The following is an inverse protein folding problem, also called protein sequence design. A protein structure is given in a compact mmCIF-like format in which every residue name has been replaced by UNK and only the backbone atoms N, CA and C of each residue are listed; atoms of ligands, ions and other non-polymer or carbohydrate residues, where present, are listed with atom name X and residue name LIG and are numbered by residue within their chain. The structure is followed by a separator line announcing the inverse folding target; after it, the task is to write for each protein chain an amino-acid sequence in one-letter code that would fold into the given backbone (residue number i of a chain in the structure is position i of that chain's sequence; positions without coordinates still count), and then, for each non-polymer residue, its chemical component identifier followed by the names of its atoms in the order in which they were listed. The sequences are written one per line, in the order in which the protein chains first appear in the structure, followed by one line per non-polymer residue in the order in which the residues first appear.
data_IF_748511527296
#
_entry.id   IF_748511527296
#
_cell.length_a   1.000
_cell.length_b   1.000
_cell.length_c   1.000
_cell.angle_alpha   90.00
_cell.angle_beta   90.00
_cell.angle_gamma   90.00
#
_symmetry.space_group_name_H-M   'P 1'
#
loop_
_entity.id
_entity.type
_entity.pdbx_description
1 polymer ?
#
# COMPACT_ATOMS: atom_id res chain seq x y z
N UNK A 1 37.68 31.90 -45.37
CA UNK A 1 38.54 31.51 -44.28
C UNK A 1 38.07 29.90 -44.02
N UNK A 2 38.30 28.66 -44.33
CA UNK A 2 37.59 27.34 -43.78
C UNK A 2 37.90 27.46 -42.73
N UNK A 3 36.43 27.21 -41.48
CA UNK A 3 37.00 26.97 -40.05
C UNK A 3 37.80 25.53 -39.96
N UNK A 4 38.80 25.38 -38.89
CA UNK A 4 39.44 24.54 -38.63
C UNK A 4 38.31 22.73 -38.05
N UNK A 5 38.16 22.00 -38.82
CA UNK A 5 37.00 20.84 -38.30
C UNK A 5 37.26 20.89 -36.81
N UNK A 6 38.46 20.93 -35.88
CA UNK A 6 38.28 21.00 -34.70
C UNK A 6 37.57 22.13 -34.07
N UNK A 7 37.49 23.47 -34.90
CA UNK A 7 36.78 24.15 -33.95
C UNK A 7 35.17 23.98 -34.48
N UNK A 8 34.80 23.01 -35.06
CA UNK A 8 33.76 22.93 -35.55
C UNK A 8 32.69 21.79 -34.59
N UNK A 9 33.79 20.96 -34.16
CA UNK A 9 33.54 19.71 -33.02
C UNK A 9 33.45 20.44 -31.68
N UNK A 10 34.57 21.43 -31.48
CA UNK A 10 34.24 22.06 -29.98
C UNK A 10 33.55 23.08 -30.01
N UNK A 11 32.91 23.63 -31.37
CA UNK A 11 31.59 24.71 -31.03
C UNK A 11 30.46 23.84 -30.95
N UNK A 12 30.42 22.54 -31.42
CA UNK A 12 28.72 21.40 -31.34
C UNK A 12 28.71 21.02 -30.20
N UNK A 13 30.04 20.65 -29.49
CA UNK A 13 30.17 20.27 -28.29
C UNK A 13 29.63 21.08 -27.38
N UNK A 14 29.89 22.08 -27.37
CA UNK A 14 29.33 23.42 -26.68
C UNK A 14 27.87 23.58 -26.27
N UNK A 15 27.61 23.47 -27.83
CA UNK A 15 26.03 24.02 -27.73
C UNK A 15 25.74 22.68 -26.63
N UNK A 16 25.72 21.49 -27.20
CA UNK A 16 24.94 20.66 -26.71
C UNK A 16 25.10 20.66 -25.42
N UNK A 17 26.33 21.17 -24.51
CA UNK A 17 26.42 21.21 -23.32
C UNK A 17 25.69 21.81 -22.37
N UNK A 18 25.84 22.91 -23.22
CA UNK A 18 24.79 24.29 -22.53
C UNK A 18 23.50 23.49 -23.03
N UNK A 19 23.10 22.98 -24.20
CA UNK A 19 21.35 22.32 -24.50
C UNK A 19 20.90 21.52 -22.97
N UNK A 20 22.46 20.71 -22.59
CA UNK A 20 22.19 19.33 -21.43
C UNK A 20 21.97 20.23 -20.28
N UNK A 21 22.59 20.86 -20.05
CA UNK A 21 22.63 21.80 -18.66
C UNK A 21 21.30 22.71 -18.29
N UNK A 22 20.75 23.39 -19.42
CA UNK A 22 19.94 24.16 -19.37
C UNK A 22 18.73 22.96 -19.22
N UNK A 23 18.58 22.02 -20.10
CA UNK A 23 17.36 20.83 -20.12
C UNK A 23 17.44 20.00 -18.24
N UNK A 24 18.88 19.73 -17.52
CA UNK A 24 19.08 19.29 -16.66
C UNK A 24 18.59 20.27 -15.77
N UNK A 25 18.96 21.18 -15.79
CA UNK A 25 18.79 22.59 -14.91
C UNK A 25 17.37 22.77 -14.60
N UNK A 26 16.32 22.75 -15.74
CA UNK A 26 15.14 22.65 -15.51
C UNK A 26 14.21 21.47 -14.88
N UNK A 27 14.75 20.49 -15.15
CA UNK A 27 14.10 19.22 -15.17
C UNK A 27 14.31 19.30 -13.70
N UNK A 28 15.80 19.70 -12.85
CA UNK A 28 15.86 19.30 -11.58
C UNK A 28 14.53 20.61 -10.83
N UNK A 29 15.22 21.26 -11.40
CA UNK A 29 14.07 23.12 -10.62
C UNK A 29 12.04 22.10 -11.04
N UNK A 30 11.86 21.85 -12.13
CA UNK A 30 10.80 20.81 -12.11
C UNK A 30 9.99 19.74 -11.15
N UNK A 31 11.34 19.39 -10.97
CA UNK A 31 11.32 17.74 -10.09
C UNK A 31 11.30 18.66 -8.45
N UNK A 32 12.16 19.40 -7.91
CA UNK A 32 11.85 20.45 -6.66
C UNK A 32 10.17 20.87 -6.63
N UNK A 33 10.02 21.40 -7.52
CA UNK A 33 8.93 22.14 -7.08
C UNK A 33 7.55 20.83 -7.11
N UNK A 34 7.94 19.85 -7.66
CA UNK A 34 6.25 18.94 -7.76
C UNK A 34 7.06 17.54 -7.41
N UNK A 35 8.29 17.84 -6.74
CA UNK A 35 8.29 16.45 -5.73
C UNK A 35 7.27 16.37 -4.32
N UNK A 36 6.47 15.30 -4.85
CA UNK A 36 5.33 15.11 -3.69
C UNK A 36 5.97 14.09 -2.33
N UNK A 37 5.49 14.87 -1.23
CA UNK A 37 6.19 14.23 -0.18
C UNK A 37 5.58 12.95 -0.02
N UNK A 38 5.83 11.57 -0.07
CA UNK A 38 5.38 10.59 0.40
C UNK A 38 4.78 10.06 1.54
N UNK A 39 4.62 11.06 2.41
CA UNK A 39 4.03 11.00 3.65
C UNK A 39 2.85 11.75 3.34
N UNK A 40 3.25 13.16 3.00
CA UNK A 40 1.82 14.02 2.56
C UNK A 40 0.95 13.30 1.55
N UNK A 41 1.58 12.76 0.41
CA UNK A 41 0.47 11.66 -0.31
C UNK A 41 -0.34 10.19 0.64
N UNK A 42 0.48 9.86 1.42
CA UNK A 42 -0.08 8.84 2.18
C UNK A 42 -1.50 9.37 3.20
N UNK A 43 -0.57 10.11 3.99
CA UNK A 43 -1.57 11.35 4.54
C UNK A 43 -3.14 11.62 4.08
N UNK A 44 -3.05 12.01 3.05
CA UNK A 44 -4.38 12.22 1.93
C UNK A 44 -5.03 11.25 1.92
N UNK A 45 -4.62 9.89 1.36
CA UNK A 45 -4.70 8.52 1.15
C UNK A 45 -5.72 7.85 2.43
N UNK A 46 -4.99 8.08 3.66
CA UNK A 46 -5.07 7.80 4.43
C UNK A 46 -6.70 8.37 5.36
N UNK A 47 -6.87 9.57 4.97
CA UNK A 47 -8.00 10.02 5.65
C UNK A 47 -9.27 9.45 5.33
N UNK A 48 -9.35 8.58 4.10
CA UNK A 48 -10.49 7.78 3.68
C UNK A 48 -10.35 6.47 4.88
N UNK A 49 -9.68 6.24 5.82
CA UNK A 49 -9.62 5.02 6.55
C UNK A 49 -9.57 5.38 7.72
N UNK A 50 -8.82 6.84 8.26
CA UNK A 50 -9.08 7.80 9.86
C UNK A 50 -8.45 8.79 9.36
N UNK A 51 -9.57 9.73 10.11
CA UNK A 51 -9.63 10.87 10.22
C UNK A 51 -8.74 11.68 11.38
N UNK A 52 -7.24 11.45 11.36
CA UNK A 52 -6.29 11.70 12.18
C UNK A 52 -5.08 12.01 11.84
N UNK A 53 -3.96 12.79 12.62
CA UNK A 53 -2.74 12.54 12.23
C UNK A 53 -2.38 11.14 12.52
N UNK A 54 -1.14 10.71 11.52
CA UNK A 54 -0.22 9.86 11.19
C UNK A 54 1.37 10.32 11.03
N UNK A 55 1.74 9.16 11.76
CA UNK A 55 3.24 9.36 11.56
C UNK A 55 3.72 7.56 11.15
N UNK A 56 4.72 8.16 10.67
CA UNK A 56 5.43 6.47 10.15
C UNK A 56 5.84 5.72 11.61
N UNK A 57 5.75 4.47 11.53
CA UNK A 57 5.39 3.59 12.49
C UNK A 57 6.61 2.87 12.06
N UNK A 58 7.99 3.13 13.16
CA UNK A 58 9.29 2.58 12.88
C UNK A 58 9.18 0.93 14.06
N UNK A 59 10.10 0.55 12.64
CA UNK A 59 10.50 -0.91 13.73
C UNK A 59 11.43 -0.93 14.67
N UNK A 60 10.99 -1.35 15.86
CA UNK A 60 11.84 -1.47 17.05
C UNK A 60 13.27 -2.55 16.40
N UNK A 61 14.11 -1.63 16.98
CA UNK A 61 15.47 -2.32 16.87
C UNK A 61 15.67 -4.05 16.98
N UNK A 62 16.26 -4.65 16.19
CA UNK A 62 16.60 -6.08 16.30
C UNK A 62 15.31 -6.93 15.92
N UNK A 63 13.99 -6.06 15.08
CA UNK A 63 13.28 -7.11 14.46
C UNK A 63 13.66 -6.65 13.25
N UNK A 64 13.30 -7.58 12.16
CA UNK A 64 13.56 -7.54 10.85
C UNK A 64 12.45 -7.16 10.25
N UNK A 65 12.60 -5.89 9.28
CA UNK A 65 11.43 -5.41 8.79
C UNK A 65 10.40 -5.93 7.78
N UNK A 66 10.81 -7.23 6.91
CA UNK A 66 10.97 -7.77 6.20
C UNK A 66 9.74 -8.86 6.80
N UNK A 67 8.00 -8.85 6.18
CA UNK A 67 7.18 -8.95 6.79
C UNK A 67 6.73 -9.94 6.04
N UNK A 68 7.12 -10.51 4.45
CA UNK A 68 6.45 -11.33 3.54
C UNK A 68 5.54 -12.43 3.90
N UNK A 69 4.26 -12.53 3.40
CA UNK A 69 3.68 -13.46 3.36
C UNK A 69 2.95 -14.55 2.22
N UNK A 70 2.96 -15.33 2.36
CA UNK A 70 2.75 -16.17 0.95
C UNK A 70 2.12 -15.56 -0.31
N UNK A 71 0.88 -14.90 -0.18
CA UNK A 71 0.52 -14.09 -1.38
C UNK A 71 0.51 -12.64 -0.88
N UNK A 72 1.15 -12.02 -0.04
CA UNK A 72 0.56 -10.95 0.45
C UNK A 72 2.45 -9.77 0.70
N UNK A 73 2.40 -8.99 0.95
CA UNK A 73 3.15 -7.64 1.72
C UNK A 73 2.57 -6.79 2.27
N UNK A 74 3.50 -6.04 3.40
CA UNK A 74 3.23 -4.73 4.10
C UNK A 74 4.15 -3.70 3.56
N UNK A 75 3.93 -3.30 2.99
CA UNK A 75 5.00 -2.20 1.91
C UNK A 75 5.05 -0.49 3.13
N UNK A 76 3.83 -0.13 3.94
CA UNK A 76 4.24 0.79 5.01
C UNK A 76 3.53 0.71 6.15
N UNK A 77 3.62 0.91 7.42
CA UNK A 77 2.91 1.25 8.46
C UNK A 77 3.06 2.44 8.79
N UNK A 78 1.41 3.35 9.53
CA UNK A 78 1.55 4.39 10.46
C UNK A 78 0.90 4.16 11.44
N UNK A 79 0.60 5.28 12.45
CA UNK A 79 0.37 4.70 13.73
C UNK A 79 -0.22 6.34 13.97
N UNK A 80 -1.07 6.42 14.35
CA UNK A 80 -1.86 7.78 14.58
C UNK A 80 -0.89 8.57 16.09
N UNK A 81 -0.79 9.78 16.02
CA UNK A 81 -0.22 9.97 17.12
C UNK A 81 -0.79 10.81 18.40
N UNK A 82 -1.94 10.50 18.09
CA UNK A 82 -3.15 10.90 19.51
C UNK A 82 -3.74 9.33 19.73
N UNK A 83 -3.39 8.30 19.45
CA UNK A 83 -3.91 6.95 19.64
C UNK A 83 -3.16 5.99 19.48
N UNK A 84 -2.56 5.43 20.29
CA UNK A 84 -1.11 4.43 19.97
C UNK A 84 -1.55 3.25 19.45
N UNK A 85 -3.08 2.90 20.09
CA UNK A 85 -3.66 1.20 19.20
C UNK A 85 -4.28 1.47 17.61
N UNK A 86 -3.96 2.99 17.21
CA UNK A 86 -4.50 3.30 15.90
C UNK A 86 -3.20 2.63 14.79
N UNK A 87 -3.73 1.80 14.11
CA UNK A 87 -2.32 1.32 13.05
C UNK A 87 -3.07 1.60 11.35
N UNK A 88 -2.93 2.29 10.81
CA UNK A 88 -2.98 2.24 8.99
C UNK A 88 -1.67 1.44 8.19
N UNK A 89 -1.92 0.58 7.87
CA UNK A 89 -1.86 -0.55 7.16
C UNK A 89 -1.36 -0.39 5.82
N UNK A 90 -0.61 0.05 4.95
CA UNK A 90 -0.73 0.00 3.35
C UNK A 90 -0.23 -1.50 3.51
N UNK A 91 -1.09 -2.37 2.66
CA UNK A 91 -0.86 -3.90 2.53
C UNK A 91 -0.86 -4.08 0.84
N UNK A 92 0.08 -4.63 0.27
CA UNK A 92 -0.20 -5.10 -1.20
C UNK A 92 -0.49 -6.75 -0.89
N UNK A 93 -1.87 -7.33 -1.95
CA UNK A 93 -2.19 -8.31 -2.14
C UNK A 93 -1.64 -8.81 -3.50
N UNK A 94 -1.28 -9.95 -3.62
CA UNK A 94 -0.89 -10.62 -5.17
C UNK A 94 -2.23 -11.55 -5.48
N UNK A 95 -2.38 -11.31 -7.00
CA UNK A 95 -3.60 -12.40 -7.03
C UNK A 95 -4.24 -11.39 -7.84
N UNK A 96 -4.37 -10.38 -7.98
CA UNK A 96 -5.50 -9.12 -9.20
C UNK A 96 -4.87 -10.02 -10.21
N UNK A 97 -6.04 -8.83 -11.31
CA UNK A 97 -6.09 -9.04 -12.98
C UNK A 97 -4.49 -8.34 -13.52
N UNK A 98 -4.30 -7.44 -12.83
CA UNK A 98 -2.48 -7.18 -13.49
C UNK A 98 -1.42 -7.07 -12.48
N UNK A 99 -1.70 -8.52 -11.59
CA UNK A 99 -0.52 -8.33 -10.95
C UNK A 99 -1.22 -8.38 -9.36
N UNK A 100 -0.51 -7.47 -8.78
CA UNK A 100 -1.22 -6.87 -7.02
C UNK A 100 -1.78 -5.85 -6.93
N UNK A 101 -2.85 -5.61 -6.12
CA UNK A 101 -3.13 -4.33 -5.55
C UNK A 101 -2.63 -4.15 -4.22
N UNK A 102 -2.63 -2.66 -3.83
CA UNK A 102 -2.68 -1.97 -2.40
C UNK A 102 -3.99 -1.96 -1.70
N UNK A 103 -3.81 -1.48 -0.58
CA UNK A 103 -5.09 -0.67 0.45
C UNK A 103 -4.35 -0.56 1.56
N UNK A 104 -5.15 0.48 1.99
CA UNK A 104 -5.20 0.99 3.67
C UNK A 104 -6.12 0.19 4.28
N UNK A 105 -5.39 -0.80 5.28
CA UNK A 105 -6.59 -1.23 6.17
C UNK A 105 -5.81 -0.32 8.06
N UNK A 106 -7.12 0.26 8.42
CA UNK A 106 -7.11 0.56 9.28
C UNK A 106 -7.62 -0.45 10.64
N UNK A 107 -6.58 -1.00 11.66
CA UNK A 107 -6.51 -1.85 12.35
C UNK A 107 -6.65 -0.90 13.67
N UNK A 108 -7.97 -0.81 14.49
CA UNK A 108 -7.61 -0.04 15.50
C UNK A 108 -8.51 -1.17 17.26
N UNK A 109 -7.66 -0.80 17.95
CA UNK A 109 -8.02 -1.57 18.96
C UNK A 109 -8.44 -3.02 18.91
N UNK A 110 -7.45 -3.64 18.07
CA UNK A 110 -7.14 -5.26 17.51
C UNK A 110 -7.89 -5.55 16.46
N UNK A 111 -8.92 -4.42 15.67
CA UNK A 111 -9.80 -4.82 14.89
C UNK A 111 -10.22 -4.12 13.39
N UNK A 112 -10.25 -5.00 12.69
CA UNK A 112 -10.28 -4.28 11.42
C UNK A 112 -11.53 -3.09 11.11
N UNK A 113 -11.60 -1.61 11.30
CA UNK A 113 -12.25 -1.33 11.13
C UNK A 113 -12.45 -0.41 9.89
N UNK A 114 -11.81 0.13 9.26
CA UNK A 114 -11.98 0.41 8.08
C UNK A 114 -10.99 0.00 6.52
N UNK A 115 -11.35 -0.53 5.74
CA UNK A 115 -10.50 -0.45 4.44
C UNK A 115 -10.61 0.13 3.37
N UNK A 116 -9.48 0.94 2.77
CA UNK A 116 -9.91 1.73 1.48
C UNK A 116 -8.65 1.23 0.51
N UNK A 117 -8.72 1.53 -1.02
CA UNK A 117 -8.13 1.35 -2.17
C UNK A 117 -6.81 2.23 -1.63
N UNK A 118 -5.58 1.92 -2.03
CA UNK A 118 -4.52 2.77 -1.77
C UNK A 118 -4.02 2.57 -3.31
N UNK A 119 -3.49 1.29 -4.24
CA UNK A 119 -3.16 1.64 -5.67
C UNK A 119 -3.53 0.47 -5.91
N UNK A 120 -4.71 0.65 -6.91
CA UNK A 120 -5.25 -0.49 -7.21
C UNK A 120 -5.44 -0.37 -8.93
N UNK A 121 -5.25 -1.12 -9.69
CA UNK A 121 -5.57 -0.67 -11.68
C UNK A 121 -6.31 -2.17 -12.13
N UNK A 122 -7.90 -1.83 -11.20
CA UNK A 122 -8.76 -3.03 -11.63
C UNK A 122 -9.92 -2.44 -12.86
N UNK A 123 -10.18 -3.79 -13.45
CA UNK A 123 -11.25 -3.47 -14.64
C UNK A 123 -12.57 -2.83 -13.92
N UNK A 124 -12.78 -1.39 -14.92
CA UNK A 124 -14.00 -1.17 -13.99
C UNK A 124 -15.36 -1.85 -13.96
N UNK A 125 -16.50 -2.23 -13.32
CA UNK A 125 -17.47 -2.29 -13.35
C UNK A 125 -17.32 -3.92 -13.06
N UNK A 126 -16.18 -4.67 -12.96
CA UNK A 126 -15.50 -5.76 -12.62
C UNK A 126 -14.60 -6.02 -11.65
N UNK A 127 -13.41 -6.05 -11.84
CA UNK A 127 -12.57 -6.37 -10.81
C UNK A 127 -12.65 -5.03 -9.47
N UNK A 128 -13.20 -3.43 -9.77
CA UNK A 128 -13.06 -2.96 -9.12
C UNK A 128 -14.60 -2.48 -8.33
N UNK A 129 -15.52 -3.82 -8.04
CA UNK A 129 -16.43 -4.20 -7.31
C UNK A 129 -15.89 -4.75 -6.00
N UNK A 130 -14.48 -5.65 -5.98
CA UNK A 130 -13.57 -6.08 -4.99
C UNK A 130 -13.21 -4.98 -4.36
N UNK A 131 -13.18 -3.78 -4.76
CA UNK A 131 -12.62 -2.73 -3.82
C UNK A 131 -13.67 -1.45 -3.67
N UNK A 132 -14.86 -1.92 -3.64
CA UNK A 132 -16.11 -1.36 -2.79
C UNK A 132 -16.48 -1.50 -1.35
N UNK A 133 -16.88 -0.69 -0.91
CA UNK A 133 -17.04 -1.08 1.29
C UNK A 133 -18.04 -1.70 1.09
N UNK A 134 -18.68 -2.29 -0.01
CA UNK A 134 -19.61 -3.65 -0.12
C UNK A 134 -18.99 -4.67 0.71
N UNK A 135 -17.68 -4.65 -0.25
CA UNK A 135 -17.35 -5.79 -0.18
C UNK A 135 -16.01 -6.19 1.21
N UNK A 136 -15.59 -5.04 1.15
CA UNK A 136 -14.91 -4.42 3.05
C UNK A 136 -15.49 -4.93 3.81
N UNK A 137 -16.62 -4.45 3.95
CA UNK A 137 -17.75 -4.51 5.41
C UNK A 137 -17.24 -5.90 5.92
N UNK A 138 -17.08 -7.26 4.75
CA UNK A 138 -16.84 -8.49 5.26
C UNK A 138 -15.73 -8.88 6.21
N UNK A 139 -14.99 -7.78 6.50
CA UNK A 139 -14.03 -7.88 7.17
C UNK A 139 -13.97 -7.27 8.47
N UNK A 140 -14.63 -5.76 8.62
CA UNK A 140 -14.59 -5.08 9.55
C UNK A 140 -15.22 -5.47 10.90
N UNK A 141 -15.11 -5.24 11.99
CA UNK A 141 -15.30 -5.58 13.24
C UNK A 141 -14.46 -7.06 13.07
N UNK A 142 -13.47 -7.33 12.81
CA UNK A 142 -13.08 -8.87 13.04
C UNK A 142 -12.18 -8.49 14.19
N UNK A 143 -12.08 -9.34 14.86
CA UNK A 143 -11.08 -9.13 16.48
C UNK A 143 -9.69 -9.81 15.81
N UNK A 144 -8.61 -9.20 15.99
CA UNK A 144 -7.43 -10.10 15.28
C UNK A 144 -6.51 -10.82 16.80
N UNK A 145 -7.14 -11.98 17.03
CA UNK A 145 -6.30 -12.72 17.52
C UNK A 145 -4.76 -13.06 17.62
N UNK A 146 -4.39 -13.68 18.33
CA UNK A 146 -2.83 -14.03 18.23
C UNK A 146 -2.58 -15.84 17.46
N UNK A 147 -4.20 -16.16 17.79
CA UNK A 147 -4.32 -17.52 16.90
C UNK A 147 -4.98 -17.39 15.50
N UNK A 148 -5.77 -16.28 15.37
CA UNK A 148 -6.19 -15.84 14.00
C UNK A 148 -5.97 -16.14 12.99
N UNK A 149 -6.04 -17.54 11.96
CA UNK A 149 -5.48 -17.85 10.68
C UNK A 149 -5.42 -16.76 10.03
N UNK A 150 -6.14 -15.65 9.94
CA UNK A 150 -6.67 -14.82 8.09
C UNK A 150 -8.23 -15.35 7.91
N UNK A 151 -8.36 -14.23 6.91
CA UNK A 151 -9.61 -14.52 6.08
C UNK A 151 -9.59 -15.52 4.94
N UNK A 152 -11.06 -16.38 5.01
CA UNK A 152 -10.53 -17.39 3.72
C UNK A 152 -11.73 -17.15 2.89
N UNK A 153 -11.19 -16.65 1.25
CA UNK A 153 -12.17 -16.52 0.16
C UNK A 153 -12.49 -17.92 -0.31
N UNK A 154 -14.46 -17.76 0.06
CA UNK A 154 -14.90 -18.79 -0.41
C UNK A 154 -15.52 -18.22 -1.88
N UNK A 155 -15.49 -18.82 -2.50
CA UNK A 155 -16.48 -18.71 -4.21
C UNK A 155 -17.46 -19.74 -3.91
N UNK A 156 -18.76 -18.99 -4.84
CA UNK A 156 -20.08 -19.03 -4.46
C UNK A 156 -21.09 -19.22 -3.28
N UNK A 157 -22.08 -19.62 -3.37
CA UNK A 157 -23.34 -19.55 -1.94
C UNK A 157 -23.21 -20.84 -1.02
N UNK A 158 -21.69 -21.24 -0.45
CA UNK A 158 -21.59 -22.24 0.50
C UNK A 158 -21.71 -21.90 2.12
N UNK A 159 -21.71 -22.87 2.94
CA UNK A 159 -21.86 -22.74 4.15
C UNK A 159 -20.22 -21.88 4.69
N UNK A 160 -21.19 -20.89 5.28
CA UNK A 160 -19.79 -19.69 6.28
C UNK A 160 -19.06 -20.23 7.15
N UNK A 161 -17.54 -20.19 7.29
CA UNK A 161 -17.37 -20.38 8.48
C UNK A 161 -17.21 -18.86 9.06
N UNK A 162 -16.83 -18.68 10.29
CA UNK A 162 -16.71 -17.33 11.01
C UNK A 162 -15.58 -16.23 10.35
N UNK A 163 -14.80 -16.92 9.43
CA UNK A 163 -13.11 -16.39 8.93
C UNK A 163 -13.35 -16.27 7.74
N UNK A 164 -14.84 -16.67 7.38
CA UNK A 164 -14.85 -16.80 5.28
C UNK A 164 -15.36 -15.74 4.86
N UNK A 165 -15.00 -14.83 3.85
CA UNK A 165 -15.25 -14.15 3.27
C UNK A 165 -16.08 -14.36 1.55
N UNK A 166 -16.90 -13.68 1.39
CA UNK A 166 -17.65 -14.36 -0.07
C UNK A 166 -17.06 -13.68 -1.04
N UNK A 167 -16.08 -13.91 -1.86
CA UNK A 167 -15.93 -13.82 -3.26
C UNK A 167 -17.10 -12.88 -4.32
N UNK A 168 -16.75 -11.62 -5.00
CA UNK A 168 -17.42 -10.99 -5.50
C UNK A 168 -17.89 -11.82 -7.26
N UNK A 169 -18.79 -11.75 -7.12
CA UNK A 169 -19.33 -12.51 -8.83
C UNK A 169 -18.67 -11.42 -9.46
N UNK A 170 -17.68 -12.23 -10.29
CA UNK A 170 -17.11 -12.14 -12.16
C UNK A 170 -15.88 -11.10 -10.92
N UNK A 171 -15.50 -10.82 -10.19
CA UNK A 171 -14.26 -10.29 -9.44
C UNK A 171 -13.71 -11.29 -8.77
N UNK A 172 -13.41 -12.50 -8.77
CA UNK A 172 -12.70 -13.58 -7.84
C UNK A 172 -11.41 -13.07 -7.75
N UNK A 173 -10.82 -13.21 -8.91
CA UNK A 173 -9.03 -12.52 -9.00
C UNK A 173 -8.59 -11.33 -8.11
N UNK A 174 -9.53 -10.65 -8.14
CA UNK A 174 -9.41 -9.20 -7.03
C UNK A 174 -9.87 -9.03 -5.78
N UNK A 175 -10.99 -10.20 -5.79
CA UNK A 175 -11.23 -10.75 -4.34
C UNK A 175 -10.30 -11.08 -3.57
N UNK A 176 -9.49 -12.17 -4.18
CA UNK A 176 -8.15 -12.93 -3.75
C UNK A 176 -7.39 -12.27 -3.67
N UNK A 177 -6.96 -11.15 -4.21
CA UNK A 177 -6.12 -10.20 -3.93
C UNK A 177 -6.09 -8.81 -2.50
N UNK A 178 -7.40 -8.59 -3.16
CA UNK A 178 -7.79 -8.02 -1.80
C UNK A 178 -7.75 -8.97 -0.59
N UNK A 179 -8.69 -10.08 -0.36
CA UNK A 179 -8.18 -10.38 0.81
C UNK A 179 -6.43 -11.32 1.53
N UNK A 180 -5.92 -11.22 0.33
CA UNK A 180 -4.40 -11.40 0.57
C UNK A 180 -3.86 -10.24 0.99
N UNK A 181 -3.63 -9.16 0.63
CA UNK A 181 -3.67 -7.92 1.03
C UNK A 181 -4.18 -7.47 2.75
N UNK A 182 -5.42 -7.75 2.92
CA UNK A 182 -5.91 -7.73 3.95
C UNK A 182 -5.35 -8.93 5.26
N UNK A 183 -4.81 -10.32 4.65
CA UNK A 183 -4.17 -11.30 5.59
C UNK A 183 -2.77 -10.65 6.16
N UNK A 184 -2.11 -10.14 4.92
CA UNK A 184 -0.35 -9.58 5.38
C UNK A 184 -1.09 -8.44 6.10
N UNK A 185 -1.60 -7.56 6.31
CA UNK A 185 -1.49 -6.78 7.35
C UNK A 185 -2.24 -7.08 8.52
N UNK A 186 -3.21 -8.21 8.79
CA UNK A 186 -3.40 -9.23 9.64
C UNK A 186 -2.07 -9.96 10.71
N UNK A 187 -1.34 -10.25 9.72
CA UNK A 187 -0.20 -11.34 10.00
C UNK A 187 0.82 -10.24 10.81
N UNK A 188 0.70 -8.63 9.53
CA UNK A 188 1.69 -7.69 10.22
C UNK A 188 1.19 -7.68 11.86
N UNK A 189 0.41 -6.94 12.13
CA UNK A 189 -0.73 -6.72 13.43
C UNK A 189 -0.04 -7.78 14.23
N UNK A 190 -0.43 -9.14 14.19
CA UNK A 190 -0.20 -10.42 15.21
C UNK A 190 1.60 -10.21 15.46
N UNK A 191 2.26 -10.36 14.49
CA UNK A 191 3.43 -10.32 14.30
C UNK A 191 4.30 -9.37 15.13
N UNK A 192 3.76 -7.88 15.03
CA UNK A 192 4.38 -7.04 15.02
C UNK A 192 4.10 -6.11 16.95
N UNK A 193 2.39 -6.43 17.28
CA UNK A 193 1.58 -5.45 18.37
C UNK A 193 1.60 -7.13 19.44
N UNK A 194 1.09 -7.98 18.52
CA UNK A 194 0.08 -8.78 19.90
C UNK A 194 1.55 -9.61 20.24
N UNK A 195 2.42 -10.06 19.61
CA UNK A 195 3.97 -10.84 20.43
C UNK A 195 4.31 -10.17 21.32
N UNK A 196 5.02 -8.92 20.77
CA UNK A 196 5.70 -8.28 21.69
C UNK A 196 4.78 -7.56 22.54
N UNK A 197 3.93 -7.74 22.80
CA UNK A 197 3.09 -7.00 23.85
C UNK A 197 3.05 -8.36 24.93
N UNK A 198 3.66 -9.68 24.77
CA UNK A 198 3.34 -10.62 25.34
C UNK A 198 4.98 -10.78 26.20
N UNK A 199 6.41 -9.66 25.92
CA UNK A 199 7.24 -10.01 26.28
C UNK A 199 7.66 -8.81 27.42
N UNK A 200 6.55 -8.09 27.82
CA UNK A 200 6.73 -7.09 29.18
C UNK A 200 6.57 -7.74 30.09
#
# INVERSE_FOLDING_TARGET
MKKSLGYEILMTALVLVIIAGVAGAVLGLVNHFTAVDAEELIARKATAVYDGELTRYVTPPGISQEVAYERGNVVDVYVSKTQPDVFVVVAEGEGAYKGSLQLLVNITGGKIVKIAKYDANETPGLGSKALEDNFFKQYYGKVITPDFRGFNLVKGGGAVAPDDVHAVSGASKSSTAVTNAVNAAVKWYQNRILKQGVQG
#
